data_IF_823480343196
#
_entry.id   IF_823480343196
#
_cell.length_a   1.000
_cell.length_b   1.000
_cell.length_c   1.000
_cell.angle_alpha   90.00
_cell.angle_beta   90.00
_cell.angle_gamma   90.00
#
_symmetry.space_group_name_H-M   'P 1'
#
loop_
_entity.id
_entity.type
_entity.pdbx_description
1 polymer ?
#
# COMPACT_ATOMS: atom_id res chain seq x y z
N UNK A 1 18.89 72.09 -11.39
CA UNK A 1 18.28 71.31 -10.18
C UNK A 1 19.50 70.51 -10.32
N UNK A 2 19.99 70.08 -9.21
CA UNK A 2 21.23 69.33 -9.04
C UNK A 2 20.58 68.62 -8.10
N UNK A 3 20.12 66.87 -8.63
CA UNK A 3 19.93 65.76 -7.37
C UNK A 3 21.07 65.61 -6.43
N UNK A 4 21.42 65.76 -5.07
CA UNK A 4 22.24 65.48 -4.49
C UNK A 4 21.93 63.78 -4.34
N UNK A 5 23.27 63.09 -4.57
CA UNK A 5 23.24 61.94 -4.59
C UNK A 5 22.81 61.41 -3.30
N UNK A 6 22.27 60.13 -3.49
CA UNK A 6 21.53 59.68 -2.05
C UNK A 6 22.78 59.12 -0.94
N UNK A 7 22.89 58.98 0.07
CA UNK A 7 23.82 58.66 0.88
C UNK A 7 23.97 56.82 0.89
N UNK A 8 25.45 56.64 0.83
CA UNK A 8 25.57 55.05 0.17
C UNK A 8 25.02 53.61 1.09
N UNK A 9 24.41 54.11 2.46
CA UNK A 9 23.29 53.57 3.57
C UNK A 9 21.98 53.34 3.26
N UNK A 10 21.56 53.93 1.92
CA UNK A 10 20.11 54.24 1.30
C UNK A 10 19.83 53.55 -0.32
N UNK A 11 18.86 52.44 -0.09
CA UNK A 11 18.46 52.32 -1.06
C UNK A 11 17.24 52.41 -1.85
N UNK A 12 16.97 52.41 -3.11
CA UNK A 12 15.49 52.96 -3.76
C UNK A 12 14.62 51.87 -3.38
N UNK A 13 14.01 51.49 -2.90
CA UNK A 13 12.77 50.50 -2.75
C UNK A 13 11.45 51.07 -3.33
N UNK A 14 11.04 50.46 -4.54
CA UNK A 14 9.82 50.91 -4.86
C UNK A 14 9.25 52.70 -4.87
N UNK A 15 10.71 53.17 -5.23
CA UNK A 15 10.38 54.41 -5.59
C UNK A 15 10.70 55.42 -4.07
N UNK A 16 10.48 54.84 -2.99
CA UNK A 16 11.04 55.27 -1.40
C UNK A 16 12.39 55.16 -1.72
N UNK A 17 13.38 56.24 -1.06
CA UNK A 17 14.48 55.93 -0.46
C UNK A 17 13.82 55.45 1.53
N UNK A 18 15.12 54.22 1.34
CA UNK A 18 14.59 53.43 2.54
C UNK A 18 16.08 53.03 2.95
N UNK A 19 16.60 53.44 4.05
CA UNK A 19 18.11 53.11 5.03
C UNK A 19 17.89 51.63 4.45
N UNK A 20 18.75 51.06 4.29
CA UNK A 20 19.34 50.17 3.60
C UNK A 20 20.63 49.39 5.41
N UNK A 21 19.90 49.61 6.31
CA UNK A 21 20.42 48.62 7.44
C UNK A 21 20.36 47.09 7.62
N UNK A 22 21.46 46.73 8.02
CA UNK A 22 21.30 44.99 8.52
C UNK A 22 19.80 45.04 8.88
N UNK A 23 18.69 45.18 9.09
CA UNK A 23 18.29 44.62 9.72
C UNK A 23 16.85 44.65 8.73
N UNK A 24 16.70 45.15 7.44
CA UNK A 24 16.19 45.00 6.66
C UNK A 24 15.80 43.98 5.99
N UNK A 25 17.37 43.39 5.21
CA UNK A 25 17.52 42.20 4.59
C UNK A 25 17.59 41.06 5.37
N UNK A 26 17.69 41.00 6.63
CA UNK A 26 17.85 40.71 7.40
C UNK A 26 16.42 39.68 7.89
N UNK A 27 15.21 41.05 8.13
CA UNK A 27 14.10 40.50 8.14
C UNK A 27 13.11 39.75 6.79
N UNK A 28 13.35 40.08 5.60
CA UNK A 28 13.12 39.54 4.32
C UNK A 28 13.68 38.04 3.91
N UNK A 29 14.84 37.62 4.78
CA UNK A 29 15.72 36.60 5.11
C UNK A 29 15.33 35.74 5.87
N UNK A 30 14.75 35.97 6.73
CA UNK A 30 14.16 35.40 7.86
C UNK A 30 12.88 35.13 7.90
N UNK A 31 12.11 35.91 6.94
CA UNK A 31 10.72 35.43 6.61
C UNK A 31 10.51 34.40 5.59
N UNK A 32 11.36 34.48 4.76
CA UNK A 32 11.56 33.27 3.26
C UNK A 32 12.07 32.45 4.12
N UNK A 33 13.13 32.30 4.67
CA UNK A 33 13.44 31.01 5.63
C UNK A 33 12.63 30.36 6.60
N UNK A 34 11.97 31.13 7.10
CA UNK A 34 10.62 30.99 8.05
C UNK A 34 9.91 30.00 7.34
N UNK A 35 9.17 30.48 6.03
CA UNK A 35 7.99 30.15 5.31
C UNK A 35 8.72 28.48 4.52
N UNK A 36 9.82 28.33 4.61
CA UNK A 36 10.20 27.14 3.98
C UNK A 36 10.63 26.55 5.39
N UNK A 37 10.64 26.94 6.43
CA UNK A 37 10.54 25.72 7.38
C UNK A 37 9.66 25.23 7.73
N UNK A 38 8.55 26.10 7.70
CA UNK A 38 6.79 25.79 7.69
C UNK A 38 6.44 24.71 6.40
N UNK A 39 6.64 25.17 5.11
CA UNK A 39 6.61 24.28 3.83
C UNK A 39 7.29 22.52 4.55
N UNK A 40 8.43 22.49 4.94
CA UNK A 40 9.24 21.32 5.57
C UNK A 40 8.08 20.75 6.57
N UNK A 41 7.60 21.42 7.48
CA UNK A 41 7.12 20.53 8.37
C UNK A 41 6.02 20.55 8.11
N UNK A 42 5.27 20.88 7.21
CA UNK A 42 3.71 20.26 7.22
C UNK A 42 4.12 19.22 5.82
N UNK A 43 5.12 19.21 5.11
CA UNK A 43 5.50 18.26 3.77
C UNK A 43 5.97 16.79 5.58
N UNK A 44 6.37 17.21 6.21
CA UNK A 44 7.12 16.07 7.30
C UNK A 44 5.84 15.50 7.95
N UNK A 45 4.78 15.95 8.21
CA UNK A 45 3.55 15.65 9.03
C UNK A 45 3.13 15.12 8.44
N UNK A 46 2.57 15.35 7.00
CA UNK A 46 1.87 14.76 6.09
C UNK A 46 2.24 13.55 5.89
N UNK A 47 3.47 13.36 5.75
CA UNK A 47 4.46 11.69 5.49
C UNK A 47 4.58 11.42 6.73
N UNK A 48 3.99 11.50 8.41
CA UNK A 48 4.39 11.01 9.25
C UNK A 48 2.75 10.31 9.48
N UNK A 49 1.79 11.32 9.51
CA UNK A 49 0.02 10.67 9.13
C UNK A 49 0.13 9.39 8.26
N UNK A 50 0.74 9.84 7.15
CA UNK A 50 0.36 8.59 6.20
C UNK A 50 1.04 7.51 6.63
N UNK A 51 2.57 7.43 6.63
CA UNK A 51 2.76 6.31 7.21
C UNK A 51 2.48 5.66 8.55
N UNK A 52 1.89 6.52 9.39
CA UNK A 52 1.03 6.14 10.54
C UNK A 52 -0.57 5.61 10.56
N UNK A 53 -0.83 6.10 9.29
CA UNK A 53 -2.56 5.16 8.69
C UNK A 53 -1.97 4.20 8.13
N UNK A 54 -0.60 4.41 6.88
CA UNK A 54 -0.85 2.75 6.25
C UNK A 54 -0.41 2.12 7.25
N UNK A 55 0.41 2.20 8.64
CA UNK A 55 0.67 1.35 9.22
C UNK A 55 -0.11 0.60 10.10
N UNK A 56 -1.16 1.18 10.49
CA UNK A 56 -2.27 0.94 10.97
C UNK A 56 -2.99 -0.45 9.84
N UNK A 57 -3.21 0.13 8.70
CA UNK A 57 -3.49 -0.05 7.63
C UNK A 57 -2.81 -1.76 7.28
N UNK A 58 -1.72 -1.90 7.56
CA UNK A 58 -1.26 -3.10 7.59
C UNK A 58 -0.91 -3.57 8.70
N UNK A 59 -1.45 -3.45 9.99
CA UNK A 59 -1.41 -4.42 10.80
C UNK A 59 -3.27 -4.80 11.12
N UNK A 60 -3.93 -3.94 10.74
CA UNK A 60 -5.54 -4.22 10.77
C UNK A 60 -5.47 -5.61 9.70
N UNK A 61 -4.93 -5.36 8.13
CA UNK A 61 -4.90 -6.31 6.88
C UNK A 61 -3.86 -7.66 7.74
N UNK A 62 -2.84 -7.76 8.31
CA UNK A 62 -2.22 -8.82 8.84
C UNK A 62 -3.31 -9.32 9.82
N UNK A 63 -3.78 -8.94 11.00
CA UNK A 63 -4.56 -9.31 12.10
C UNK A 63 -6.00 -9.89 11.16
N UNK A 64 -7.15 -9.53 9.91
CA UNK A 64 -7.64 -10.51 9.15
C UNK A 64 -7.23 -11.01 8.60
N UNK A 65 -5.87 -11.35 8.20
CA UNK A 65 -5.32 -12.09 7.45
C UNK A 65 -4.90 -13.42 8.51
N UNK A 66 -4.36 -13.38 9.69
CA UNK A 66 -4.28 -14.02 10.69
C UNK A 66 -5.45 -14.69 10.87
N UNK A 67 -6.44 -14.16 11.47
CA UNK A 67 -7.72 -13.91 12.20
C UNK A 67 -8.78 -15.11 10.88
N UNK A 68 -8.32 -15.13 9.65
CA UNK A 68 -9.01 -16.10 8.66
C UNK A 68 -8.14 -17.32 8.85
N UNK A 69 -6.76 -17.21 8.86
CA UNK A 69 -6.16 -18.45 9.09
C UNK A 69 -6.65 -19.49 10.05
N UNK A 70 -6.56 -18.74 11.48
CA UNK A 70 -6.96 -19.34 12.60
C UNK A 70 -8.35 -19.86 12.62
N UNK A 71 -9.51 -19.31 11.85
CA UNK A 71 -10.85 -19.85 11.67
C UNK A 71 -10.70 -20.61 10.62
N UNK A 72 -10.39 -20.88 9.75
CA UNK A 72 -9.71 -21.88 8.43
C UNK A 72 -9.27 -23.36 9.25
N UNK A 73 -8.09 -22.96 9.84
CA UNK A 73 -7.68 -23.84 10.99
C UNK A 73 -8.61 -24.69 12.21
N UNK A 74 -9.13 -23.72 12.71
CA UNK A 74 -10.28 -24.39 13.65
C UNK A 74 -11.39 -25.07 12.74
N UNK A 75 -11.90 -25.05 11.41
CA UNK A 75 -12.65 -25.57 10.47
C UNK A 75 -12.09 -26.78 10.03
N UNK A 76 -10.80 -27.06 10.08
CA UNK A 76 -10.21 -27.88 9.38
C UNK A 76 -10.08 -27.56 7.82
N UNK A 77 -10.12 -26.34 7.76
CA UNK A 77 -10.52 -25.84 6.12
C UNK A 77 -9.00 -25.09 5.30
N UNK A 78 -8.77 -25.48 4.54
CA UNK A 78 -7.63 -25.08 3.63
C UNK A 78 -7.89 -24.10 2.06
N UNK A 79 -7.30 -23.09 2.63
CA UNK A 79 -7.58 -22.10 1.10
C UNK A 79 -6.24 -22.66 -0.11
N UNK A 80 -6.98 -23.06 -1.17
CA UNK A 80 -6.49 -23.78 -2.41
C UNK A 80 -6.74 -22.47 -3.42
N UNK A 81 -5.26 -22.56 -4.09
CA UNK A 81 -5.86 -21.49 -5.52
C UNK A 81 -6.08 -22.34 -6.73
N UNK A 82 -7.54 -21.88 -7.23
CA UNK A 82 -7.77 -22.59 -8.34
C UNK A 82 -6.74 -21.95 -9.41
N UNK A 83 -5.75 -22.77 -10.44
CA UNK A 83 -5.36 -22.42 -12.02
C UNK A 83 -6.15 -22.45 -12.64
N UNK A 84 -7.54 -22.38 -12.56
CA UNK A 84 -8.33 -22.91 -13.67
C UNK A 84 -8.94 -20.71 -14.40
N UNK A 85 -8.98 -20.66 -12.74
CA UNK A 85 -9.97 -18.99 -12.77
C UNK A 85 -9.10 -17.73 -11.70
N UNK A 86 -7.87 -18.76 -11.26
CA UNK A 86 -7.01 -18.10 -10.37
C UNK A 86 -7.61 -17.41 -9.20
N UNK A 87 -8.61 -17.67 -8.66
CA UNK A 87 -9.30 -17.46 -7.46
C UNK A 87 -8.51 -18.20 -6.19
N UNK A 88 -8.95 -18.32 -5.33
CA UNK A 88 -8.91 -18.63 -3.68
C UNK A 88 -10.18 -19.16 -3.43
N UNK A 89 -10.35 -20.64 -2.85
CA UNK A 89 -11.36 -21.45 -2.52
C UNK A 89 -10.98 -21.79 -0.92
N UNK A 90 -11.73 -22.06 0.02
CA UNK A 90 -11.64 -23.12 0.98
C UNK A 90 -12.05 -24.20 0.69
N UNK A 91 -10.92 -25.15 1.04
CA UNK A 91 -11.17 -26.51 0.81
C UNK A 91 -11.30 -27.36 1.94
N UNK A 92 -11.70 -28.18 2.60
CA UNK A 92 -11.80 -29.46 3.55
C UNK A 92 -10.64 -29.97 3.75
N UNK A 93 -9.45 -29.68 4.56
CA UNK A 93 -8.18 -30.22 4.63
C UNK A 93 -8.67 -31.96 5.11
N UNK A 94 -7.05 -32.74 4.41
CA UNK A 94 -7.26 -33.68 4.70
C UNK A 94 -6.81 -34.63 3.29
N UNK A 95 -7.09 -34.02 2.17
CA UNK A 95 -6.83 -35.07 1.36
C UNK A 95 -5.64 -34.18 -0.30
N UNK A 96 -4.96 -34.72 -0.71
CA UNK A 96 -3.46 -34.10 -1.30
C UNK A 96 -3.56 -35.13 -2.52
N UNK A 97 -3.74 -34.97 -3.86
CA UNK A 97 -3.94 -33.65 -4.14
C UNK A 97 -5.13 -32.82 -4.57
N UNK A 98 -5.99 -31.70 -4.43
CA UNK A 98 -6.88 -31.11 -4.99
C UNK A 98 -7.02 -30.99 -5.69
N UNK A 99 -8.32 -31.41 -6.77
CA UNK A 99 -8.98 -31.36 -8.17
C UNK A 99 -10.04 -30.09 -8.48
N UNK A 100 -9.77 -29.17 -8.95
CA UNK A 100 -11.10 -27.90 -9.39
C UNK A 100 -10.95 -27.47 -10.37
N UNK A 101 -12.38 -27.72 -11.26
CA UNK A 101 -13.18 -26.88 -11.93
C UNK A 101 -12.94 -25.46 -12.08
N UNK A 102 -13.13 -24.70 -13.04
CA UNK A 102 -13.62 -23.55 -13.90
C UNK A 102 -14.77 -23.53 -13.05
N UNK A 103 -15.87 -23.87 -12.58
CA UNK A 103 -17.01 -23.50 -11.38
C UNK A 103 -16.95 -23.46 -9.92
N UNK A 104 -15.66 -23.75 -9.72
CA UNK A 104 -15.50 -23.42 -8.21
C UNK A 104 -15.89 -24.68 -7.59
N UNK A 105 -15.88 -26.01 -8.13
CA UNK A 105 -16.24 -26.72 -7.53
C UNK A 105 -14.96 -27.91 -7.28
N UNK A 106 -14.46 -28.57 -6.27
CA UNK A 106 -13.54 -29.30 -5.94
C UNK A 106 -13.71 -30.74 -5.65
N UNK A 107 -12.60 -31.68 -5.75
CA UNK A 107 -12.85 -33.10 -5.35
C UNK A 107 -11.38 -33.38 -4.56
N UNK A 108 -11.68 -34.07 -3.18
CA UNK A 108 -10.46 -33.99 -2.76
C UNK A 108 -10.19 -35.74 -2.83
N UNK A 109 -8.88 -35.74 -3.76
CA UNK A 109 -8.21 -37.40 -3.83
C UNK A 109 -7.31 -37.52 -3.02
N UNK A 110 -6.95 -38.79 -2.16
CA UNK A 110 -6.16 -38.90 -1.24
C UNK A 110 -5.60 -40.06 -2.17
N UNK A 111 -5.91 -40.23 -3.38
CA UNK A 111 -4.73 -41.62 -4.16
C UNK A 111 -4.32 -40.18 -5.02
N UNK A 112 -2.62 -40.57 -5.07
CA UNK A 112 -1.67 -39.28 -6.10
C UNK A 112 -2.18 -40.05 -7.92
N UNK A 113 -2.38 -40.97 -8.12
CA UNK A 113 -2.40 -41.52 -9.40
C UNK A 113 -4.00 -41.57 -9.85
N UNK A 114 -5.13 -40.70 -8.67
CA UNK A 114 -6.55 -40.70 -9.10
C UNK A 114 -6.35 -39.45 -9.88
N UNK A 115 -7.04 -39.10 -11.40
CA UNK A 115 -6.81 -38.27 -11.82
C UNK A 115 -8.74 -38.12 -12.55
N UNK A 116 -9.79 -37.19 -12.18
CA UNK A 116 -10.72 -36.63 -12.16
C UNK A 116 -11.49 -36.99 -13.67
N UNK A 117 -10.46 -36.07 -14.49
CA UNK A 117 -10.83 -36.22 -16.17
C UNK A 117 -10.74 -37.59 -17.12
N UNK A 118 -10.46 -38.66 -15.87
CA UNK A 118 -10.65 -40.02 -16.57
C UNK A 118 -11.66 -41.34 -16.08
N UNK A 119 -12.86 -40.15 -14.58
CA UNK A 119 -13.39 -40.80 -14.40
C UNK A 119 -14.83 -40.54 -15.23
N UNK A 120 -15.31 -41.54 -15.78
CA UNK A 120 -16.84 -41.23 -16.51
C UNK A 120 -18.15 -40.26 -15.97
N UNK A 121 -17.45 -40.38 -14.86
CA UNK A 121 -18.45 -39.69 -13.72
C UNK A 121 -18.36 -38.43 -13.74
N UNK A 122 -17.05 -37.96 -13.66
CA UNK A 122 -16.46 -36.33 -13.47
C UNK A 122 -15.84 -35.91 -14.50
N UNK A 123 -16.10 -36.88 -15.80
CA UNK A 123 -14.92 -36.09 -17.01
C UNK A 123 -16.01 -35.34 -17.77
N UNK A 124 -17.18 -34.95 -17.34
CA UNK A 124 -18.32 -33.76 -18.45
C UNK A 124 -17.52 -32.59 -17.96
N UNK A 125 -16.31 -32.57 -17.24
CA UNK A 125 -15.80 -30.59 -17.02
C UNK A 125 -14.45 -31.18 -16.68
N UNK A 126 -13.65 -30.15 -16.98
CA UNK A 126 -11.89 -30.35 -16.78
C UNK A 126 -11.67 -30.07 -15.14
N UNK A 127 -10.80 -30.72 -15.06
CA UNK A 127 -10.59 -30.76 -13.37
C UNK A 127 -9.14 -30.54 -13.67
N UNK A 128 -8.51 -29.21 -12.89
CA UNK A 128 -7.17 -29.00 -12.80
C UNK A 128 -6.64 -28.93 -11.14
N UNK A 129 -5.63 -29.89 -11.08
CA UNK A 129 -4.38 -30.23 -10.03
C UNK A 129 -4.42 -28.58 -9.37
N UNK A 130 -4.89 -28.43 -8.33
CA UNK A 130 -4.44 -27.10 -7.26
C UNK A 130 -3.82 -27.81 -6.06
N UNK A 131 -3.14 -26.71 -5.53
CA UNK A 131 -1.71 -27.08 -4.86
C UNK A 131 -2.85 -26.07 -3.14
N UNK A 132 -1.78 -26.82 -2.19
CA UNK A 132 -2.69 -25.66 -1.18
C UNK A 132 -1.66 -24.57 -0.57
N UNK A 133 -2.33 -23.49 -0.74
CA UNK A 133 -1.70 -21.83 -0.61
C UNK A 133 -1.17 -22.00 0.87
N UNK A 134 0.11 -22.12 0.79
CA UNK A 134 1.18 -22.02 1.98
C UNK A 134 0.81 -20.76 3.16
#
# INVERSE_FOLDING_TARGET
MGCLPLPDNWVLDNGKAAMSGPGNVNVQANKAAFEAQQRTFHEKNDAIHQAIAATYAQANAASDRMHHRFVNSLKDEETVRNPGDGQRYQVQTGANPYWMNSNGQYVPSNDPNYDPNHDPRLNHQTWKKTDIED
#
